data_IF_024296878536
#
_entry.id   IF_024296878536
#
_cell.length_a   1.000
_cell.length_b   1.000
_cell.length_c   1.000
_cell.angle_alpha   90.00
_cell.angle_beta   90.00
_cell.angle_gamma   90.00
#
_symmetry.space_group_name_H-M   'P 1'
#
loop_
_entity.id
_entity.type
_entity.pdbx_description
1 polymer ?
#
# COMPACT_ATOMS: atom_id res chain seq x y z
N UNK A 1 -15.23 63.25 26.75
CA UNK A 1 -13.98 62.58 26.24
C UNK A 1 -13.56 61.28 26.73
N UNK A 2 -13.57 60.72 28.02
CA UNK A 2 -13.35 59.22 28.17
C UNK A 2 -13.74 58.17 27.84
N UNK A 3 -15.51 58.30 27.13
CA UNK A 3 -16.17 57.04 26.87
C UNK A 3 -15.96 57.31 25.39
N UNK A 4 -15.16 57.67 24.78
CA UNK A 4 -14.97 57.66 23.10
C UNK A 4 -14.02 57.22 22.80
N UNK A 5 -12.46 57.04 23.58
CA UNK A 5 -11.38 56.59 24.17
C UNK A 5 -11.55 54.85 24.56
N UNK A 6 -12.30 54.32 25.06
CA UNK A 6 -12.43 53.33 25.34
C UNK A 6 -13.36 52.34 24.47
N UNK A 7 -14.21 53.22 23.42
CA UNK A 7 -14.82 52.47 22.28
C UNK A 7 -13.55 52.72 21.16
N UNK A 8 -13.04 52.95 20.62
CA UNK A 8 -12.09 53.02 19.71
C UNK A 8 -10.92 51.99 20.60
N UNK A 9 -10.61 51.88 21.75
CA UNK A 9 -9.57 50.41 22.28
C UNK A 9 -10.61 49.50 22.10
N UNK A 10 -11.59 49.08 21.81
CA UNK A 10 -12.66 48.24 21.85
C UNK A 10 -12.68 47.98 19.94
N UNK A 11 -12.59 48.41 19.92
CA UNK A 11 -13.33 48.39 18.15
C UNK A 11 -11.14 47.98 17.77
N UNK A 12 -10.41 48.40 18.10
CA UNK A 12 -8.99 48.00 17.69
C UNK A 12 -8.34 46.66 18.17
N UNK A 13 -9.20 46.53 19.22
CA UNK A 13 -8.82 44.38 20.10
C UNK A 13 -9.93 43.49 18.91
N UNK A 14 -10.73 44.51 18.70
CA UNK A 14 -11.65 43.00 17.96
C UNK A 14 -11.64 42.87 16.25
N UNK A 15 -10.21 43.11 15.83
CA UNK A 15 -9.53 43.47 14.37
C UNK A 15 -8.40 42.13 14.30
N UNK A 16 -8.19 41.59 15.15
CA UNK A 16 -7.02 40.69 15.57
C UNK A 16 -7.32 38.75 15.94
N UNK A 17 -8.52 38.94 15.66
CA UNK A 17 -9.28 37.58 15.85
C UNK A 17 -9.45 37.23 14.19
N UNK A 18 -8.93 37.65 13.13
CA UNK A 18 -9.09 36.94 11.81
C UNK A 18 -8.89 35.42 12.04
N UNK A 19 -9.80 34.60 11.86
CA UNK A 19 -9.71 32.99 11.84
C UNK A 19 -8.41 32.90 10.64
N UNK A 20 -7.52 32.67 10.83
CA UNK A 20 -6.18 32.04 10.46
C UNK A 20 -7.20 30.68 9.30
N UNK A 21 -7.81 31.00 8.20
CA UNK A 21 -8.11 30.18 7.67
C UNK A 21 -6.25 28.93 7.30
N UNK A 22 -6.46 28.03 8.23
CA UNK A 22 -5.48 26.90 7.78
C UNK A 22 -6.05 26.66 6.26
N UNK A 23 -4.79 26.99 5.23
CA UNK A 23 -5.11 26.69 4.23
C UNK A 23 -5.74 25.39 3.81
N UNK A 24 -6.56 24.81 4.09
CA UNK A 24 -6.37 23.31 3.66
C UNK A 24 -6.32 22.57 2.37
N UNK A 25 -5.05 22.21 2.83
CA UNK A 25 -4.36 21.44 1.73
C UNK A 25 -5.21 21.03 0.85
N UNK A 26 -5.39 21.10 -0.28
CA UNK A 26 -5.56 20.69 -1.28
C UNK A 26 -5.55 19.19 -1.74
N UNK A 27 -6.12 18.30 -1.43
CA UNK A 27 -6.38 17.11 -1.78
C UNK A 27 -5.56 16.74 -2.76
N UNK A 28 -4.67 15.60 -2.45
CA UNK A 28 -3.90 15.49 -3.89
C UNK A 28 -4.12 15.00 -4.81
N UNK A 29 -3.69 15.31 -6.38
CA UNK A 29 -4.30 14.79 -7.32
C UNK A 29 -4.42 13.16 -7.52
N UNK A 30 -4.89 12.79 -8.45
CA UNK A 30 -4.70 11.49 -9.17
C UNK A 30 -3.19 11.16 -9.33
N UNK A 31 -2.15 12.31 -9.71
CA UNK A 31 -1.36 12.35 -10.34
C UNK A 31 -0.37 11.53 -9.16
N UNK A 32 0.03 12.63 -8.12
CA UNK A 32 0.44 12.80 -7.08
C UNK A 32 0.17 11.69 -6.19
N UNK A 33 -1.14 11.12 -5.80
CA UNK A 33 -1.75 9.47 -5.37
C UNK A 33 -1.30 8.40 -6.38
N UNK A 34 -1.06 8.20 -7.39
CA UNK A 34 -0.47 7.44 -8.50
C UNK A 34 0.95 7.74 -8.01
N UNK A 35 1.86 8.44 -7.86
CA UNK A 35 3.43 8.89 -7.92
C UNK A 35 3.44 7.63 -6.15
N UNK A 36 2.44 8.63 -5.48
CA UNK A 36 2.61 7.80 -3.83
C UNK A 36 2.40 6.36 -3.65
N UNK A 37 1.48 5.68 -4.74
CA UNK A 37 0.92 4.46 -4.71
C UNK A 37 2.45 3.45 -5.65
N UNK A 38 3.15 4.38 -6.51
CA UNK A 38 3.81 3.55 -7.21
C UNK A 38 5.68 3.75 -6.78
N UNK A 39 6.02 4.01 -5.19
CA UNK A 39 6.96 4.15 -5.26
C UNK A 39 7.62 2.61 -4.63
N UNK A 40 8.38 1.96 -5.58
CA UNK A 40 9.08 0.73 -6.13
C UNK A 40 10.40 0.84 -6.61
N UNK A 41 11.00 0.17 -5.63
CA UNK A 41 12.71 -0.38 -6.31
C UNK A 41 12.66 -1.36 -6.95
N UNK A 42 13.91 -0.86 -8.13
CA UNK A 42 14.29 -1.96 -8.57
C UNK A 42 15.46 -2.96 -8.71
N UNK A 43 15.33 -4.35 -8.30
CA UNK A 43 17.03 -5.19 -8.29
C UNK A 43 16.84 -4.92 -10.36
N UNK A 44 18.21 -4.65 -11.27
CA UNK A 44 17.51 -4.99 -12.50
C UNK A 44 18.76 -6.67 -12.33
N UNK A 45 18.09 -7.00 -14.03
CA UNK A 45 18.23 -8.42 -14.54
C UNK A 45 20.09 -8.22 -14.03
N UNK A 46 20.90 -9.22 -13.93
CA UNK A 46 22.36 -9.34 -14.49
C UNK A 46 22.99 -11.21 -14.92
N UNK A 47 23.04 -10.48 -16.42
CA UNK A 47 23.30 -11.94 -17.02
C UNK A 47 24.84 -12.66 -16.21
N UNK A 48 25.80 -12.01 -15.58
CA UNK A 48 26.77 -12.08 -14.96
C UNK A 48 26.68 -13.05 -13.90
N UNK A 49 25.72 -12.88 -12.99
CA UNK A 49 25.47 -13.39 -12.03
C UNK A 49 24.54 -14.67 -11.80
N UNK A 50 23.22 -13.88 -12.95
CA UNK A 50 21.96 -15.03 -13.32
C UNK A 50 21.25 -14.18 -12.36
N UNK A 51 20.98 -12.68 -11.99
CA UNK A 51 20.03 -12.25 -11.24
C UNK A 51 18.65 -12.08 -11.77
N UNK A 52 17.50 -12.30 -11.88
CA UNK A 52 16.39 -11.98 -12.49
C UNK A 52 16.01 -10.48 -11.70
N UNK A 53 14.72 -9.72 -12.35
CA UNK A 53 14.65 -8.42 -12.45
C UNK A 53 13.91 -8.76 -11.08
N UNK A 54 13.73 -7.77 -10.27
CA UNK A 54 12.71 -8.04 -9.27
C UNK A 54 12.47 -6.36 -8.79
N UNK A 55 10.88 -6.42 -8.92
CA UNK A 55 10.26 -4.94 -8.28
C UNK A 55 9.71 -5.37 -6.64
N UNK A 56 9.97 -4.33 -5.99
CA UNK A 56 9.51 -4.03 -4.44
C UNK A 56 8.85 -3.47 -4.00
N UNK A 57 8.57 -2.98 -3.18
CA UNK A 57 8.17 -1.63 -2.16
C UNK A 57 9.14 -1.57 -1.03
N UNK A 58 9.65 -0.60 -1.13
CA UNK A 58 10.75 -0.43 0.24
C UNK A 58 9.98 -0.49 1.34
N UNK A 59 10.63 -1.05 2.22
CA UNK A 59 9.66 -1.10 4.29
C UNK A 59 8.66 -1.98 4.10
N UNK A 60 8.18 -2.33 2.99
CA UNK A 60 6.95 -3.61 3.05
C UNK A 60 7.72 -5.02 2.69
N UNK A 61 8.84 -5.01 0.93
CA UNK A 61 9.05 -6.45 1.53
C UNK A 61 10.37 -6.68 1.51
N UNK A 62 10.73 -7.47 2.21
CA UNK A 62 12.16 -7.98 2.61
C UNK A 62 13.11 -8.36 1.45
N UNK A 63 14.52 -8.06 1.37
CA UNK A 63 15.33 -8.53 0.63
C UNK A 63 15.72 -9.42 1.08
N UNK A 64 15.83 -10.63 0.76
CA UNK A 64 17.46 -11.84 1.10
C UNK A 64 18.17 -12.02 0.18
N UNK A 65 19.38 -12.54 1.07
CA UNK A 65 20.38 -12.30 -0.39
C UNK A 65 21.01 -14.15 0.29
N UNK A 66 20.76 -14.55 -0.80
CA UNK A 66 21.51 -16.09 -1.36
C UNK A 66 22.36 -16.53 -2.05
N UNK A 67 23.72 -16.96 -2.15
CA UNK A 67 24.21 -17.65 -3.40
C UNK A 67 24.86 -16.12 -4.02
N UNK A 68 24.92 -14.98 -3.43
CA UNK A 68 25.38 -13.55 -4.23
C UNK A 68 24.18 -12.98 -5.23
N UNK A 69 22.59 -14.09 -4.89
CA UNK A 69 21.45 -13.50 -5.57
C UNK A 69 20.50 -13.14 -4.47
N UNK A 70 19.10 -12.16 -5.26
CA UNK A 70 18.61 -11.45 -4.34
C UNK A 70 16.88 -11.86 -4.75
N UNK A 71 16.49 -12.02 -3.27
CA UNK A 71 15.16 -12.62 -3.36
C UNK A 71 14.62 -11.73 -2.50
N UNK A 72 12.80 -12.38 -2.97
CA UNK A 72 11.86 -11.94 -2.35
C UNK A 72 11.36 -12.25 -0.89
N UNK A 73 11.64 -11.69 0.14
CA UNK A 73 11.05 -12.60 1.58
C UNK A 73 9.24 -12.00 1.50
N UNK A 74 8.34 -13.08 0.66
CA UNK A 74 7.42 -12.65 1.18
C UNK A 74 6.08 -12.66 2.17
N UNK A 75 6.41 -14.05 2.84
CA UNK A 75 5.91 -14.03 3.96
C UNK A 75 6.71 -13.34 5.15
N UNK A 76 8.24 -12.91 5.46
CA UNK A 76 8.45 -11.69 6.19
C UNK A 76 9.30 -12.78 7.15
N UNK A 77 9.50 -13.62 7.03
CA UNK A 77 10.13 -14.74 7.57
C UNK A 77 11.97 -14.69 8.12
N UNK A 78 12.49 -14.23 7.52
CA UNK A 78 13.82 -14.12 7.07
C UNK A 78 14.55 -15.13 6.73
N UNK A 79 14.21 -16.37 6.06
CA UNK A 79 14.27 -17.38 5.79
C UNK A 79 13.86 -17.09 3.69
N UNK A 80 14.90 -17.66 2.98
CA UNK A 80 14.48 -18.39 1.71
C UNK A 80 13.62 -20.01 1.65
N UNK A 81 12.25 -19.01 1.09
CA UNK A 81 11.29 -20.70 1.51
C UNK A 81 11.39 -20.94 -0.01
N UNK A 82 11.47 -22.43 -0.42
CA UNK A 82 11.08 -22.68 -1.76
C UNK A 82 10.08 -22.33 -3.34
N UNK A 83 9.31 -21.47 -2.95
CA UNK A 83 8.33 -20.74 -3.29
C UNK A 83 8.64 -19.23 -3.50
N UNK A 84 9.75 -18.73 -2.94
CA UNK A 84 10.06 -17.65 -3.00
C UNK A 84 11.55 -17.76 -4.07
N UNK A 85 12.10 -18.88 -3.94
CA UNK A 85 13.47 -19.07 -5.22
C UNK A 85 12.64 -19.23 -6.67
N UNK A 86 13.02 -18.19 -7.11
CA UNK A 86 12.85 -17.96 -8.87
C UNK A 86 13.71 -18.96 -9.67
N UNK A 87 14.62 -19.51 -8.98
CA UNK A 87 15.68 -20.78 -9.23
C UNK A 87 15.17 -21.71 -9.44
N UNK A 88 13.96 -22.72 -9.03
CA UNK A 88 13.37 -23.53 -8.71
C UNK A 88 12.56 -23.58 -9.77
N UNK A 89 11.72 -24.63 -10.34
CA UNK A 89 10.70 -24.95 -10.99
C UNK A 89 9.47 -24.31 -11.19
N UNK A 90 8.33 -24.12 -11.69
CA UNK A 90 7.33 -23.71 -10.79
C UNK A 90 6.61 -24.78 -9.98
N UNK A 91 6.40 -26.17 -10.13
CA UNK A 91 6.19 -27.42 -9.48
C UNK A 91 6.73 -27.46 -8.09
N UNK A 92 8.21 -27.36 -7.96
CA UNK A 92 8.75 -27.57 -7.01
C UNK A 92 8.48 -26.07 -6.18
N UNK A 93 8.31 -25.06 -6.37
CA UNK A 93 7.39 -23.72 -6.07
C UNK A 93 6.06 -23.56 -5.33
N UNK A 94 5.22 -24.69 -6.13
CA UNK A 94 3.68 -24.48 -6.00
C UNK A 94 3.79 -25.37 -5.07
N UNK A 95 4.50 -26.30 -5.39
CA UNK A 95 4.28 -27.29 -4.23
C UNK A 95 5.03 -26.83 -2.64
N UNK A 96 5.92 -26.00 -2.41
CA UNK A 96 6.16 -25.68 -1.02
C UNK A 96 5.04 -24.55 -0.32
N UNK A 97 4.53 -23.68 -1.33
CA UNK A 97 3.78 -22.85 -0.93
C UNK A 97 2.36 -23.44 -0.56
N UNK A 98 2.22 -24.35 -1.22
CA UNK A 98 0.54 -25.18 -0.79
C UNK A 98 0.72 -25.85 0.38
N UNK A 99 1.97 -26.39 0.55
CA UNK A 99 2.28 -27.27 1.97
C UNK A 99 2.36 -26.11 3.23
N UNK A 100 2.55 -24.93 2.99
CA UNK A 100 2.32 -23.74 3.54
C UNK A 100 1.24 -23.30 4.00
N UNK A 101 0.29 -23.31 3.25
CA UNK A 101 -1.33 -22.56 2.75
C UNK A 101 -2.28 -23.57 3.84
N UNK A 102 -3.17 -22.68 4.75
CA UNK A 102 -3.75 -23.50 5.19
C UNK A 102 -5.12 -23.60 4.17
N UNK A 103 -6.06 -24.83 4.51
CA UNK A 103 -7.67 -24.88 3.58
C UNK A 103 -8.28 -23.27 3.24
N UNK A 104 -8.32 -22.75 4.33
CA UNK A 104 -8.70 -21.73 3.88
C UNK A 104 -8.26 -20.55 2.94
N UNK A 105 -6.88 -20.21 3.01
CA UNK A 105 -5.93 -19.53 2.50
C UNK A 105 -6.49 -20.49 0.75
N UNK A 106 -6.20 -21.78 0.50
CA UNK A 106 -6.48 -22.33 -0.66
C UNK A 106 -7.99 -22.28 -1.42
N UNK A 107 -8.64 -22.23 -0.53
CA UNK A 107 -10.34 -21.96 -0.63
C UNK A 107 -10.34 -20.80 -1.46
N UNK A 108 -10.01 -19.62 -0.51
CA UNK A 108 -9.33 -17.74 -0.52
C UNK A 108 -9.26 -17.88 -1.77
N UNK A 109 -7.89 -18.45 -2.47
CA UNK A 109 -7.45 -18.18 -3.73
C UNK A 109 -7.99 -18.75 -4.95
N UNK A 110 -9.04 -19.64 -4.80
CA UNK A 110 -9.61 -19.97 -6.06
C UNK A 110 -10.78 -18.81 -6.17
N UNK A 111 -11.37 -18.49 -5.16
CA UNK A 111 -12.37 -16.98 -5.00
C UNK A 111 -11.90 -16.26 -5.66
N UNK A 112 -12.89 -15.73 -6.33
CA UNK A 112 -13.56 -14.40 -7.05
C UNK A 112 -14.45 -13.35 -6.81
N UNK A 113 -14.31 -12.38 -6.15
CA UNK A 113 -15.55 -12.10 -6.22
C UNK A 113 -15.89 -10.40 -6.14
N UNK A 114 -16.84 -10.08 -6.48
CA UNK A 114 -17.28 -8.51 -6.91
C UNK A 114 -17.08 -7.62 -5.75
N UNK A 115 -16.65 -6.82 -5.10
CA UNK A 115 -16.38 -6.33 -3.43
C UNK A 115 -16.56 -4.54 -4.04
N UNK A 116 -17.48 -3.85 -3.00
CA UNK A 116 -17.27 -2.58 -2.82
C UNK A 116 -15.54 -2.08 -2.13
N UNK A 117 -15.14 -1.19 -2.52
CA UNK A 117 -13.79 -1.06 -2.19
C UNK A 117 -13.70 -0.47 -0.54
N UNK A 118 -14.21 -0.43 0.41
CA UNK A 118 -14.92 -0.66 1.68
C UNK A 118 -15.10 -1.92 2.45
N UNK A 119 -15.53 -2.63 1.23
CA UNK A 119 -15.84 -4.17 1.96
C UNK A 119 -14.18 -5.03 1.30
N UNK A 120 -13.62 -4.50 0.84
CA UNK A 120 -12.19 -4.88 0.22
C UNK A 120 -11.13 -5.45 1.41
N UNK A 121 -11.17 -5.11 1.92
CA UNK A 121 -10.22 -5.17 3.84
C UNK A 121 -10.81 -6.71 4.21
N UNK A 122 -12.14 -6.17 4.64
CA UNK A 122 -12.39 -7.48 5.23
C UNK A 122 -12.84 -8.71 4.69
N UNK A 123 -13.01 -8.86 3.28
CA UNK A 123 -12.93 -9.59 2.43
C UNK A 123 -11.41 -10.63 2.41
N UNK A 124 -10.80 -9.66 2.46
CA UNK A 124 -9.53 -10.46 2.70
C UNK A 124 -8.81 -10.52 3.20
N UNK A 125 -8.99 -10.23 4.38
CA UNK A 125 -8.74 -10.87 6.08
C UNK A 125 -9.07 -11.65 6.73
N UNK A 126 -10.64 -11.68 6.32
CA UNK A 126 -11.46 -12.96 7.04
C UNK A 126 -11.65 -14.41 6.13
N UNK A 127 -11.68 -14.06 4.53
CA UNK A 127 -12.13 -15.20 3.38
C UNK A 127 -11.33 -15.41 2.74
N UNK A 128 -9.59 -14.57 3.44
CA UNK A 128 -8.24 -15.38 2.66
C UNK A 128 -8.13 -15.24 0.77
N UNK A 129 -9.17 -13.92 0.36
CA UNK A 129 -9.28 -14.00 -0.91
C UNK A 129 -8.26 -13.07 -1.63
N UNK A 130 -7.21 -13.92 -2.73
CA UNK A 130 -6.48 -13.20 -3.37
C UNK A 130 -7.14 -12.48 -4.64
N UNK A 131 -8.70 -12.26 -5.18
CA UNK A 131 -8.57 -11.95 -6.72
C UNK A 131 -10.41 -11.37 -6.08
N UNK A 132 -10.17 -9.82 -6.43
CA UNK A 132 -11.14 -9.17 -5.81
C UNK A 132 -11.71 -8.46 -7.19
N UNK A 133 -12.93 -8.22 -7.69
CA UNK A 133 -13.36 -7.77 -9.06
C UNK A 133 -13.84 -6.05 -7.76
N UNK A 134 -13.53 -4.88 -8.20
CA UNK A 134 -14.11 -3.90 -8.56
C UNK A 134 -14.62 -3.21 -9.18
N UNK A 135 -16.03 -2.70 -9.09
CA UNK A 135 -17.34 -2.29 -10.13
C UNK A 135 -17.00 -0.70 -9.35
N UNK A 136 -16.30 -0.06 -10.24
CA UNK A 136 -15.64 1.45 -10.06
C UNK A 136 -17.16 2.28 -11.15
N UNK A 137 -18.18 1.87 -10.69
CA UNK A 137 -19.34 2.86 -11.71
C UNK A 137 -19.10 4.29 -11.13
N UNK A 138 -18.19 5.11 -11.75
CA UNK A 138 -17.71 6.20 -11.83
C UNK A 138 -17.91 7.02 -10.14
N UNK A 139 -17.76 6.03 -9.40
CA UNK A 139 -17.75 7.07 -7.52
C UNK A 139 -16.57 7.27 -7.43
N UNK A 140 -15.73 8.18 -7.44
CA UNK A 140 -14.14 8.66 -7.08
C UNK A 140 -13.74 8.12 -5.67
N UNK A 141 -12.65 7.01 -5.95
CA UNK A 141 -12.23 6.44 -5.11
C UNK A 141 -11.43 7.51 -3.94
N UNK A 142 -12.23 7.51 -2.81
CA UNK A 142 -11.82 8.19 -1.71
C UNK A 142 -10.55 7.13 -0.82
N UNK A 143 -9.66 7.53 -0.90
CA UNK A 143 -9.03 6.58 -0.07
C UNK A 143 -8.59 7.59 1.27
N UNK A 144 -9.48 6.97 2.47
CA UNK A 144 -9.28 7.14 3.72
C UNK A 144 -8.38 6.62 4.18
N UNK A 145 -7.03 7.32 4.77
CA UNK A 145 -6.16 6.41 5.93
C UNK A 145 -6.39 6.79 7.33
#
# INVERSE_FOLDING_TARGET
MKKLSLFLAILMMLSVIAPSFAEEAAAPTETELLAQACDFAVIEADEATGQHRLSYIEGQTAILEADGLKFKDLNKNGKLDAYEDWRLTADERIADLLSQMTEEEMIGGLLCINAALDQARYVIDEFKMTCLLFNLNGTPITVTN
#
